data_IF_464166615645
#
_entry.id   IF_464166615645
#
_cell.length_a   1.000
_cell.length_b   1.000
_cell.length_c   1.000
_cell.angle_alpha   90.00
_cell.angle_beta   90.00
_cell.angle_gamma   90.00
#
_symmetry.space_group_name_H-M   'P 1'
#
loop_
_entity.id
_entity.type
_entity.pdbx_description
1 polymer ?
#
# COMPACT_ATOMS: atom_id res chain seq x y z
N UNK A 1 -17.58 28.03 -21.68
CA UNK A 1 -18.91 27.24 -21.15
C UNK A 1 -18.62 27.28 -19.39
N UNK A 2 -19.51 26.92 -18.51
CA UNK A 2 -19.83 26.43 -17.75
C UNK A 2 -20.23 24.81 -17.11
N UNK A 3 -18.97 24.84 -16.40
CA UNK A 3 -19.47 23.17 -15.93
C UNK A 3 -19.32 22.67 -14.55
N UNK A 4 -20.72 22.39 -14.47
CA UNK A 4 -21.49 21.91 -13.03
C UNK A 4 -20.31 20.36 -12.47
N UNK A 5 -19.99 20.74 -11.57
CA UNK A 5 -19.45 19.58 -10.59
C UNK A 5 -19.70 19.06 -9.13
N UNK A 6 -19.83 18.33 -8.32
CA UNK A 6 -20.43 17.85 -7.20
C UNK A 6 -19.08 18.42 -5.96
N UNK A 7 -19.61 18.85 -4.96
CA UNK A 7 -18.55 19.04 -4.13
C UNK A 7 -17.33 18.62 -3.60
N UNK A 8 -16.13 19.11 -3.66
CA UNK A 8 -15.18 18.21 -3.80
C UNK A 8 -14.75 17.24 -5.40
N UNK A 9 -15.09 17.53 -6.21
CA UNK A 9 -14.92 17.13 -7.28
C UNK A 9 -13.24 17.85 -7.88
N UNK A 10 -12.26 17.33 -8.30
CA UNK A 10 -10.76 17.60 -8.56
C UNK A 10 -10.65 17.53 -10.18
N UNK A 11 -9.80 18.23 -10.63
CA UNK A 11 -8.95 18.48 -11.76
C UNK A 11 -9.28 17.58 -12.73
N UNK A 12 -9.04 16.35 -12.12
CA UNK A 12 -9.01 14.66 -12.99
C UNK A 12 -10.67 14.89 -12.94
N UNK A 13 -11.32 15.01 -11.99
CA UNK A 13 -12.93 14.74 -12.84
C UNK A 13 -13.25 15.56 -13.49
N UNK A 14 -12.80 16.76 -13.64
CA UNK A 14 -13.42 18.09 -14.15
C UNK A 14 -12.95 17.72 -15.77
N UNK A 15 -11.76 17.24 -16.06
CA UNK A 15 -11.41 16.49 -17.20
C UNK A 15 -12.21 15.35 -18.11
N UNK A 16 -12.19 14.48 -16.53
CA UNK A 16 -13.13 13.70 -17.58
C UNK A 16 -14.50 13.94 -17.57
N UNK A 17 -14.89 14.87 -17.24
CA UNK A 17 -16.45 15.58 -17.49
C UNK A 17 -16.63 15.96 -18.78
N UNK A 18 -15.27 17.30 -19.00
CA UNK A 18 -15.11 17.51 -20.42
C UNK A 18 -15.29 16.54 -21.39
N UNK A 19 -14.26 15.48 -21.51
CA UNK A 19 -14.34 14.41 -22.14
C UNK A 19 -13.33 13.52 -21.58
N UNK A 20 -13.89 12.14 -22.37
CA UNK A 20 -13.39 10.75 -22.08
C UNK A 20 -11.85 10.81 -22.31
N UNK A 21 -11.38 11.46 -23.70
CA UNK A 21 -9.92 11.22 -24.67
C UNK A 21 -9.14 12.66 -23.18
N UNK A 22 -9.92 13.23 -22.93
CA UNK A 22 -9.24 14.68 -22.57
C UNK A 22 -8.35 14.29 -21.39
N UNK A 23 -9.59 13.52 -20.23
CA UNK A 23 -9.19 12.73 -19.16
C UNK A 23 -8.12 11.70 -19.34
N UNK A 24 -8.22 10.77 -20.39
CA UNK A 24 -7.25 9.79 -20.26
C UNK A 24 -6.06 10.48 -20.90
N UNK A 25 -5.79 11.42 -21.38
CA UNK A 25 -4.57 12.13 -21.65
C UNK A 25 -4.52 13.03 -20.96
N UNK A 26 -4.35 13.10 -19.78
CA UNK A 26 -4.45 14.42 -18.74
C UNK A 26 -3.01 14.71 -18.27
N UNK A 27 -2.03 15.38 -18.08
CA UNK A 27 -0.59 15.54 -17.99
C UNK A 27 -1.10 16.30 -16.22
N UNK A 28 -1.87 17.40 -16.38
CA UNK A 28 -1.31 18.03 -15.24
C UNK A 28 -2.63 19.46 -15.40
N UNK A 29 -3.21 19.99 -14.73
CA UNK A 29 -4.02 21.71 -15.26
C UNK A 29 -3.19 22.55 -14.17
N UNK A 30 -4.21 23.66 -14.83
CA UNK A 30 -4.46 25.09 -14.04
C UNK A 30 -6.02 25.16 -13.64
N UNK A 31 -5.76 26.17 -12.34
CA UNK A 31 -6.87 26.51 -11.83
C UNK A 31 -6.00 28.62 -11.82
N UNK A 32 -7.19 29.47 -12.60
CA UNK A 32 -6.96 31.04 -12.38
C UNK A 32 -5.53 31.19 -12.89
N UNK A 33 -5.10 30.58 -14.32
CA UNK A 33 -3.70 30.65 -14.52
C UNK A 33 -2.44 29.79 -13.75
N UNK A 34 -2.65 29.73 -12.25
CA UNK A 34 -1.64 29.04 -11.66
C UNK A 34 -1.69 27.30 -11.62
N UNK A 35 -0.30 26.53 -11.62
CA UNK A 35 -0.27 25.34 -12.18
C UNK A 35 -1.05 24.82 -10.44
N UNK A 36 -1.95 23.56 -10.71
CA UNK A 36 -2.72 22.63 -9.24
C UNK A 36 -2.36 21.32 -10.02
N UNK A 37 -2.17 20.07 -8.35
CA UNK A 37 -2.12 18.77 -8.63
C UNK A 37 -3.46 18.32 -9.24
N UNK A 38 -3.43 16.92 -9.83
CA UNK A 38 -4.53 16.77 -10.59
C UNK A 38 -5.79 15.78 -9.37
N UNK A 39 -5.45 15.91 -8.28
CA UNK A 39 -6.37 15.55 -7.04
C UNK A 39 -6.26 16.54 -6.01
N UNK A 40 -5.92 17.88 -6.08
CA UNK A 40 -6.75 18.98 -5.85
C UNK A 40 -8.12 19.45 -5.69
N UNK A 41 -9.11 19.49 -4.42
CA UNK A 41 -10.30 19.94 -4.86
C UNK A 41 -10.61 21.33 -5.09
N UNK A 42 -11.62 21.04 -6.58
CA UNK A 42 -11.61 22.77 -7.06
C UNK A 42 -12.83 23.23 -6.75
N UNK A 43 -11.99 24.71 -6.41
CA UNK A 43 -13.30 25.95 -5.87
C UNK A 43 -14.68 26.23 -7.19
N UNK A 44 -15.77 26.71 -6.29
CA UNK A 44 -16.34 27.43 -7.42
C UNK A 44 -16.19 28.58 -8.24
N UNK A 45 -16.35 28.94 -9.32
CA UNK A 45 -16.35 30.28 -9.78
C UNK A 45 -14.65 30.60 -10.36
N UNK A 46 -13.66 28.95 -10.31
CA UNK A 46 -12.49 29.20 -10.98
C UNK A 46 -12.63 28.76 -12.33
N UNK A 47 -11.06 29.73 -13.10
CA UNK A 47 -11.09 28.98 -14.41
C UNK A 47 -9.98 28.07 -14.22
N UNK A 48 -10.90 26.64 -15.09
CA UNK A 48 -9.93 25.41 -15.38
C UNK A 48 -9.14 25.09 -16.21
N UNK A 49 -8.32 24.95 -16.55
CA UNK A 49 -7.17 24.91 -18.06
C UNK A 49 -7.11 23.55 -18.04
N UNK A 50 -6.95 22.19 -18.37
CA UNK A 50 -6.56 20.94 -18.70
C UNK A 50 -5.38 21.14 -19.25
N UNK A 51 -4.05 20.11 -18.80
CA UNK A 51 -2.88 19.74 -19.91
C UNK A 51 -3.05 18.78 -20.48
N UNK A 52 -2.72 18.34 -21.42
CA UNK A 52 -2.45 16.87 -22.21
C UNK A 52 -1.48 16.82 -22.94
N UNK A 53 -1.31 15.40 -22.83
CA UNK A 53 -0.45 14.63 -24.27
C UNK A 53 -0.67 13.89 -24.80
N UNK A 54 0.12 13.20 -25.96
CA UNK A 54 -0.26 12.31 -26.43
C UNK A 54 -0.38 10.78 -25.72
N UNK A 55 1.06 10.95 -25.36
CA UNK A 55 2.09 9.72 -24.53
C UNK A 55 0.78 9.11 -22.86
N UNK A 56 0.29 10.20 -22.54
CA UNK A 56 -0.60 10.38 -21.03
C UNK A 56 -1.66 9.42 -21.55
N UNK A 57 -1.46 8.37 -19.87
CA UNK A 57 -2.48 7.48 -19.83
C UNK A 57 -2.98 7.32 -18.60
N UNK A 58 -4.22 6.42 -17.90
CA UNK A 58 -4.71 6.23 -16.74
C UNK A 58 -3.68 5.14 -16.52
N UNK A 59 -3.66 5.52 -15.04
CA UNK A 59 -2.86 4.75 -14.33
C UNK A 59 -3.46 4.07 -12.83
N UNK A 60 -3.00 3.23 -12.18
CA UNK A 60 -4.02 2.73 -10.89
C UNK A 60 -4.53 3.88 -9.94
N UNK A 61 -3.57 5.03 -9.58
CA UNK A 61 -3.62 6.06 -8.16
C UNK A 61 -4.66 6.71 -8.57
N UNK A 62 -4.94 6.63 -10.36
CA UNK A 62 -5.92 7.93 -10.51
C UNK A 62 -7.38 7.46 -9.69
N UNK A 63 -7.43 6.34 -9.79
CA UNK A 63 -8.65 5.62 -8.83
C UNK A 63 -8.59 6.43 -7.66
N UNK A 64 -7.77 7.04 -7.13
CA UNK A 64 -7.93 7.51 -6.13
C UNK A 64 -7.54 9.11 -5.67
N UNK A 65 -7.73 10.18 -7.01
CA UNK A 65 -7.55 11.13 -7.24
C UNK A 65 -8.91 11.38 -7.82
N UNK A 66 -9.65 10.68 -8.79
CA UNK A 66 -11.12 10.88 -9.22
C UNK A 66 -12.30 10.60 -7.55
N UNK A 67 -12.62 11.72 -7.30
CA UNK A 67 -13.80 11.90 -6.38
C UNK A 67 -15.31 10.89 -7.19
N UNK A 68 -15.13 11.57 -8.63
CA UNK A 68 -16.88 11.23 -9.02
C UNK A 68 -16.98 10.05 -9.56
N UNK A 69 -18.22 8.89 -9.28
CA UNK A 69 -18.66 8.23 -10.10
C UNK A 69 -18.36 8.40 -11.46
N UNK A 70 -18.27 8.98 -12.19
CA UNK A 70 -18.25 9.13 -13.82
C UNK A 70 -16.82 8.47 -14.21
N UNK A 71 -15.99 9.75 -13.17
CA UNK A 71 -15.08 9.85 -13.45
C UNK A 71 -13.70 7.78 -13.45
N UNK A 72 -13.92 7.79 -12.19
CA UNK A 72 -14.04 6.44 -11.79
C UNK A 72 -14.51 5.38 -12.50
N UNK A 73 -15.76 5.47 -12.94
CA UNK A 73 -16.21 4.39 -13.95
C UNK A 73 -15.20 4.47 -15.36
N UNK A 74 -14.97 5.67 -16.13
CA UNK A 74 -14.10 5.56 -17.20
C UNK A 74 -12.43 5.66 -17.02
N UNK A 75 -12.33 5.33 -15.50
CA UNK A 75 -10.50 5.04 -15.06
C UNK A 75 -10.84 3.68 -15.29
N UNK A 76 -11.61 2.76 -15.20
CA UNK A 76 -11.35 1.77 -14.56
C UNK A 76 -11.89 1.24 -15.81
N UNK A 77 -12.81 1.49 -16.80
CA UNK A 77 -13.22 1.00 -17.97
C UNK A 77 -11.55 0.92 -19.10
N UNK A 78 -10.98 1.86 -18.47
CA UNK A 78 -9.76 2.31 -19.66
C UNK A 78 -8.26 0.80 -18.83
N UNK A 79 -8.21 0.68 -17.93
CA UNK A 79 -8.24 0.27 -17.16
C UNK A 79 -7.88 -1.23 -17.58
N UNK A 80 -9.07 -1.91 -16.77
CA UNK A 80 -9.38 -3.13 -17.44
C UNK A 80 -9.22 -3.79 -18.85
N UNK A 81 -9.39 -2.26 -19.92
CA UNK A 81 -9.18 -2.71 -21.47
C UNK A 81 -7.51 -2.74 -21.82
N UNK A 82 -7.02 -2.01 -21.13
CA UNK A 82 -5.47 -1.48 -22.05
C UNK A 82 -3.96 -2.15 -21.08
N UNK A 83 -4.53 -2.89 -19.29
CA UNK A 83 -3.94 -3.01 -18.45
C UNK A 83 -3.95 -4.73 -18.25
N UNK A 84 -3.25 -5.46 -18.83
CA UNK A 84 -3.41 -7.53 -18.57
C UNK A 84 -3.03 -7.78 -17.57
N UNK A 85 -2.05 -6.87 -17.10
CA UNK A 85 -1.97 -7.14 -15.74
C UNK A 85 -2.77 -6.69 -14.97
N UNK A 86 -3.81 -6.26 -14.87
CA UNK A 86 -5.15 -5.47 -14.01
C UNK A 86 -6.46 -6.00 -14.02
N UNK A 87 -6.55 -7.22 -13.59
CA UNK A 87 -7.91 -8.51 -13.54
C UNK A 87 -8.59 -7.37 -12.09
N UNK A 88 -9.23 -5.74 -12.47
CA UNK A 88 -10.14 -5.62 -11.14
C UNK A 88 -11.28 -5.86 -11.34
N UNK A 89 -11.36 -7.23 -10.72
CA UNK A 89 -12.46 -8.12 -10.43
C UNK A 89 -13.80 -7.27 -9.92
N UNK A 90 -14.96 -7.89 -10.30
CA UNK A 90 -16.16 -7.04 -9.47
C UNK A 90 -16.44 -7.16 -8.74
N UNK A 91 -15.98 -7.12 -7.59
CA UNK A 91 -16.18 -7.64 -6.27
C UNK A 91 -16.42 -6.22 -5.12
N UNK A 92 -15.18 -5.73 -5.91
CA UNK A 92 -14.71 -3.67 -5.17
C UNK A 92 -16.08 -2.82 -4.99
N UNK A 93 -16.53 -3.05 -5.86
CA UNK A 93 -18.23 -2.09 -5.79
C UNK A 93 -19.41 -2.30 -5.13
N UNK A 94 -19.56 -3.90 -4.76
CA UNK A 94 -20.50 -4.09 -4.34
C UNK A 94 -20.19 -3.35 -2.61
N UNK A 95 -18.96 -3.94 -1.98
CA UNK A 95 -19.08 -3.35 -0.43
C UNK A 95 -19.01 -2.27 -0.08
N UNK A 96 -18.88 -1.06 -1.27
CA UNK A 96 -18.65 0.51 -0.81
C UNK A 96 -19.88 0.79 -0.79
N UNK A 97 -20.85 0.62 -1.55
CA UNK A 97 -22.28 0.63 -1.01
C UNK A 97 -22.72 0.58 -0.34
N UNK A 98 -22.37 -0.43 0.63
CA UNK A 98 -22.86 -0.77 1.97
C UNK A 98 -22.12 -0.28 2.88
N UNK A 99 -20.73 -0.10 3.16
CA UNK A 99 -20.21 1.10 4.34
C UNK A 99 -20.53 2.32 3.86
N UNK A 100 -21.25 3.10 2.84
CA UNK A 100 -21.68 4.34 2.51
C UNK A 100 -22.95 3.99 3.32
N UNK A 101 -23.89 3.32 3.72
CA UNK A 101 -25.28 3.04 4.14
C UNK A 101 -24.86 2.77 5.54
N UNK A 102 -24.08 2.15 6.05
CA UNK A 102 -23.66 1.80 7.03
C UNK A 102 -23.32 2.88 8.34
N UNK A 103 -22.32 3.95 6.86
CA UNK A 103 -21.51 5.12 7.75
C UNK A 103 -23.03 6.15 8.39
N UNK A 104 -24.03 6.81 7.27
CA UNK A 104 -24.85 7.30 7.90
C UNK A 104 -25.90 7.12 8.65
N UNK A 105 -25.84 5.81 9.79
CA UNK A 105 -26.42 5.42 10.84
C UNK A 105 -25.27 6.12 11.62
N UNK A 106 -24.34 6.42 11.55
CA UNK A 106 -23.38 6.64 13.10
C UNK A 106 -23.10 7.56 13.64
N UNK A 107 -23.62 8.77 12.75
CA UNK A 107 -23.18 10.04 12.89
C UNK A 107 -24.38 10.63 14.24
N UNK A 108 -24.62 9.87 14.97
CA UNK A 108 -26.28 10.62 15.75
C UNK A 108 -25.45 10.04 17.21
N UNK A 109 -24.60 9.88 17.79
CA UNK A 109 -24.13 9.74 19.31
C UNK A 109 -23.39 10.37 19.91
N UNK A 110 -23.34 11.12 20.93
CA UNK A 110 -22.23 11.64 21.34
C UNK A 110 -20.94 11.08 22.35
N UNK A 111 -19.68 11.18 22.79
CA UNK A 111 -18.83 10.66 22.98
C UNK A 111 -17.81 10.97 24.30
N UNK A 112 -17.99 9.85 25.50
CA UNK A 112 -17.41 9.90 26.53
C UNK A 112 -16.75 8.28 27.49
N UNK A 113 -15.45 8.17 26.94
CA UNK A 113 -14.49 8.90 28.04
C UNK A 113 -13.05 8.11 28.49
N UNK A 114 -12.17 8.83 28.78
CA UNK A 114 -10.33 7.93 28.63
C UNK A 114 -10.61 7.33 30.31
N UNK A 115 -9.41 6.68 30.47
CA UNK A 115 -8.66 6.84 31.93
C UNK A 115 -6.95 6.38 31.21
N UNK A 116 -5.68 6.96 31.44
CA UNK A 116 -4.37 6.32 31.79
C UNK A 116 -4.08 5.30 32.35
N UNK A 117 -3.30 4.91 32.45
CA UNK A 117 -1.83 4.61 31.68
C UNK A 117 -1.41 3.37 32.11
N UNK A 118 0.25 3.26 31.91
CA UNK A 118 1.50 4.13 31.57
C UNK A 118 2.62 2.81 31.33
N UNK A 119 3.85 2.80 31.14
CA UNK A 119 5.16 4.21 31.69
C UNK A 119 6.24 3.66 30.67
N UNK A 120 7.93 4.19 30.90
CA UNK A 120 8.77 4.07 30.41
C UNK A 120 9.07 3.78 29.12
N UNK A 121 10.59 3.97 28.54
CA UNK A 121 11.01 4.41 26.97
C UNK A 121 11.61 3.71 26.10
N UNK A 122 11.18 2.82 25.22
CA UNK A 122 11.92 2.86 24.00
C UNK A 122 11.78 3.53 23.00
N UNK A 123 12.55 4.09 21.98
CA UNK A 123 12.89 4.89 21.19
C UNK A 123 11.22 4.40 19.81
N UNK A 124 10.50 5.31 19.58
CA UNK A 124 9.11 5.36 18.89
C UNK A 124 9.54 4.66 17.32
N UNK A 125 9.73 3.65 17.16
CA UNK A 125 9.59 2.79 15.60
C UNK A 125 8.60 3.28 15.06
N UNK A 126 8.29 4.37 13.34
CA UNK A 126 7.18 4.48 12.83
C UNK A 126 6.75 3.79 12.33
N UNK A 127 6.07 2.39 12.81
CA UNK A 127 5.32 1.27 12.51
C UNK A 127 4.27 1.58 11.24
N UNK A 128 4.49 1.57 10.12
CA UNK A 128 3.22 2.16 9.27
C UNK A 128 2.13 0.91 10.08
N UNK A 129 1.06 1.19 10.27
CA UNK A 129 -0.08 0.62 9.80
C UNK A 129 -0.78 -0.57 8.78
N UNK A 130 -0.29 0.07 7.56
CA UNK A 130 -0.95 -0.13 6.88
C UNK A 130 -0.33 -1.83 5.64
N UNK A 131 0.82 -2.40 6.64
CA UNK A 131 1.46 -3.80 6.82
C UNK A 131 0.78 -4.59 8.26
N UNK A 132 0.10 -4.19 8.68
CA UNK A 132 -0.58 -5.58 9.30
C UNK A 132 -1.49 -6.45 8.84
N UNK A 133 -0.87 -8.04 8.68
CA UNK A 133 -2.00 -9.39 8.82
C UNK A 133 -2.18 -9.95 9.89
N UNK A 134 -3.09 -10.69 9.78
CA UNK A 134 -3.61 -11.89 10.41
C UNK A 134 -4.01 -13.10 10.10
N UNK A 135 -3.59 -14.48 10.92
CA UNK A 135 -3.39 -15.58 10.49
C UNK A 135 -4.58 -16.09 11.42
N UNK A 136 -5.62 -17.11 11.06
CA UNK A 136 -6.84 -17.55 11.56
C UNK A 136 -6.98 -18.96 10.71
N UNK A 137 -6.23 -19.96 11.99
CA UNK A 137 -6.00 -21.51 11.36
C UNK A 137 -5.09 -21.72 10.48
N UNK A 138 -6.05 -22.25 8.97
CA UNK A 138 -4.82 -22.60 7.93
C UNK A 138 -5.90 -21.26 6.74
N UNK A 139 -6.47 -20.75 7.36
CA UNK A 139 -7.30 -20.11 5.87
C UNK A 139 -7.36 -18.83 5.36
N UNK A 140 -6.21 -17.61 4.32
CA UNK A 140 -5.56 -16.99 3.92
C UNK A 140 -6.47 -15.71 3.59
N UNK A 141 -7.77 -15.94 3.32
CA UNK A 141 -8.86 -15.06 2.68
C UNK A 141 -9.84 -14.19 3.51
N UNK A 142 -9.43 -14.41 4.76
CA UNK A 142 -10.49 -14.03 5.84
C UNK A 142 -10.48 -12.64 5.84
N UNK A 143 -11.77 -11.84 6.38
CA UNK A 143 -11.77 -10.36 6.32
C UNK A 143 -11.16 -10.36 8.15
N UNK A 144 -9.81 -9.74 8.18
CA UNK A 144 -9.84 -8.90 9.51
C UNK A 144 -9.21 -7.77 9.76
N UNK A 145 -9.49 -7.22 10.96
CA UNK A 145 -9.70 -5.81 11.81
C UNK A 145 -9.38 -5.86 12.69
N UNK A 146 -8.52 -4.38 13.19
CA UNK A 146 -8.08 -4.34 14.48
C UNK A 146 -9.23 -3.44 15.43
N UNK A 147 -9.11 -3.88 16.95
CA UNK A 147 -10.62 -3.90 17.29
C UNK A 147 -10.08 -2.06 17.57
N UNK A 148 -10.62 -1.07 16.93
CA UNK A 148 -10.37 0.08 17.47
C UNK A 148 -10.51 0.38 18.95
N UNK A 149 -11.43 -0.30 19.62
CA UNK A 149 -11.60 0.13 21.43
C UNK A 149 -10.51 -0.55 22.33
N UNK A 150 -9.55 -1.19 22.02
CA UNK A 150 -8.39 -1.85 22.49
C UNK A 150 -7.31 -1.62 21.08
N UNK A 151 -7.15 -1.34 20.53
CA UNK A 151 -5.73 -1.39 19.10
C UNK A 151 -4.78 -2.26 19.55
N UNK A 152 -4.96 -3.66 19.51
CA UNK A 152 -3.90 -4.41 19.68
C UNK A 152 -2.68 -4.40 19.20
N UNK A 153 -1.60 -4.85 19.75
CA UNK A 153 -0.46 -4.39 18.61
C UNK A 153 0.95 -5.18 19.00
N UNK A 154 1.39 -5.57 18.25
CA UNK A 154 2.68 -6.92 18.22
C UNK A 154 3.30 -6.90 19.01
N UNK A 155 2.85 -8.17 19.75
CA UNK A 155 3.85 -8.39 21.72
C UNK A 155 2.63 -8.93 22.06
N UNK A 156 0.80 -8.10 22.71
CA UNK A 156 -0.20 -8.26 22.64
C UNK A 156 -0.65 -10.03 22.41
N UNK A 157 -1.29 -10.05 23.87
CA UNK A 157 -2.49 -11.34 23.54
C UNK A 157 -3.41 -11.04 22.91
N UNK A 158 -4.03 -11.99 21.58
CA UNK A 158 -5.31 -11.33 20.38
C UNK A 158 -6.07 -12.45 20.55
N UNK A 159 -7.21 -12.07 20.57
CA UNK A 159 -8.30 -13.06 20.16
C UNK A 159 -9.07 -12.85 18.97
N UNK A 160 -9.42 -13.24 18.24
CA UNK A 160 -10.59 -12.60 17.33
C UNK A 160 -11.66 -13.03 17.49
N UNK A 161 -12.93 -11.93 16.98
CA UNK A 161 -14.39 -12.14 17.31
C UNK A 161 -14.92 -11.55 15.76
N UNK A 162 -15.74 -13.18 15.46
CA UNK A 162 -16.65 -13.31 14.78
C UNK A 162 -17.28 -12.46 14.58
N UNK A 163 -17.78 -11.22 13.83
CA UNK A 163 -18.46 -10.18 14.08
C UNK A 163 -20.17 -10.73 12.55
N UNK A 164 -21.11 -10.36 13.21
CA UNK A 164 -22.11 -10.05 12.19
C UNK A 164 -22.07 -9.96 10.76
N UNK A 165 -21.02 -9.72 10.40
CA UNK A 165 -20.47 -9.13 8.61
C UNK A 165 -19.73 -8.60 8.43
N UNK A 166 -18.62 -8.09 9.81
CA UNK A 166 -17.62 -7.29 9.33
C UNK A 166 -16.13 -8.17 9.25
N UNK A 167 -16.50 -9.17 9.20
CA UNK A 167 -14.95 -10.09 9.04
C UNK A 167 -15.25 -10.83 10.77
N UNK A 168 -13.80 -11.19 10.96
CA UNK A 168 -13.11 -11.28 12.34
C UNK A 168 -12.37 -9.90 12.76
N UNK A 169 -12.82 -9.48 13.88
CA UNK A 169 -12.69 -8.19 14.57
C UNK A 169 -11.11 -8.73 15.88
N UNK A 170 -9.87 -8.44 15.39
CA UNK A 170 -8.94 -9.24 16.94
C UNK A 170 -8.92 -8.17 17.55
N UNK A 171 -9.03 -8.61 19.58
CA UNK A 171 -9.00 -7.59 20.40
C UNK A 171 -8.10 -8.23 20.93
N UNK A 172 -7.41 -7.62 22.15
CA UNK A 172 -6.73 -8.24 23.33
C UNK A 172 -7.51 -9.18 24.32
N UNK A 173 -7.08 -10.46 24.44
CA UNK A 173 -7.64 -11.20 25.28
C UNK A 173 -8.51 -10.51 26.68
N UNK A 174 -7.57 -9.64 27.06
CA UNK A 174 -8.05 -8.87 28.02
C UNK A 174 -9.25 -7.66 27.99
N UNK A 175 -9.57 -7.21 26.88
CA UNK A 175 -10.48 -6.37 26.53
C UNK A 175 -11.67 -6.12 27.32
N UNK A 176 -12.03 -5.01 27.93
CA UNK A 176 -13.08 -4.95 28.58
C UNK A 176 -14.40 -5.02 27.86
N UNK A 177 -14.35 -4.28 26.32
CA UNK A 177 -15.04 -4.04 25.69
C UNK A 177 -15.30 -5.37 24.46
N UNK A 178 -14.41 -6.34 24.57
CA UNK A 178 -14.97 -8.42 23.99
C UNK A 178 -15.82 -8.75 25.20
N UNK A 179 -15.20 -9.07 26.51
CA UNK A 179 -15.79 -9.45 27.73
C UNK A 179 -17.33 -8.82 28.10
N UNK A 180 -17.56 -7.90 27.95
CA UNK A 180 -19.01 -7.27 27.63
C UNK A 180 -19.74 -7.46 26.24
N UNK A 181 -19.84 -8.41 25.52
CA UNK A 181 -20.51 -8.43 24.53
C UNK A 181 -21.63 -9.79 24.69
N UNK A 182 -22.44 -10.39 23.87
CA UNK A 182 -23.10 -11.47 24.12
C UNK A 182 -22.58 -12.41 22.91
N UNK A 183 -22.28 -13.97 23.70
CA UNK A 183 -22.06 -14.61 22.29
C UNK A 183 -20.38 -14.75 22.58
N UNK A 184 -19.87 -14.52 23.52
CA UNK A 184 -18.35 -13.63 23.18
C UNK A 184 -17.98 -15.22 22.98
N UNK A 185 -18.07 -16.62 23.89
CA UNK A 185 -17.54 -18.17 23.80
C UNK A 185 -17.92 -18.63 23.08
N UNK A 186 -19.00 -18.18 21.75
CA UNK A 186 -19.39 -18.82 20.75
C UNK A 186 -18.99 -18.23 19.68
N UNK A 187 -18.45 -17.09 19.57
CA UNK A 187 -17.78 -16.21 18.58
C UNK A 187 -16.83 -15.74 18.53
N UNK A 188 -15.85 -15.73 19.70
CA UNK A 188 -14.05 -15.68 19.48
C UNK A 188 -13.59 -17.00 18.78
N UNK A 189 -13.03 -16.84 18.29
CA UNK A 189 -11.77 -17.48 17.51
C UNK A 189 -10.44 -17.42 17.73
N UNK A 190 -9.37 -18.51 18.23
CA UNK A 190 -7.79 -18.21 18.38
C UNK A 190 -7.48 -17.66 16.98
N UNK A 191 -6.52 -16.68 16.56
CA UNK A 191 -6.02 -15.57 16.04
C UNK A 191 -4.28 -15.26 16.23
N UNK A 192 -3.88 -15.07 15.37
CA UNK A 192 -2.33 -14.83 15.31
C UNK A 192 -1.89 -13.72 14.56
N UNK A 193 -1.17 -13.49 14.65
CA UNK A 193 -0.20 -12.09 14.33
C UNK A 193 0.45 -12.60 13.20
N UNK A 194 0.27 -12.45 12.07
CA UNK A 194 1.18 -12.70 10.65
C UNK A 194 2.33 -12.12 10.66
N UNK A 195 3.22 -13.32 10.77
CA UNK A 195 4.86 -13.16 11.36
C UNK A 195 5.32 -12.56 10.13
N UNK A 196 4.99 -12.25 9.39
CA UNK A 196 5.60 -10.80 8.15
C UNK A 196 6.28 -9.98 8.88
N UNK A 197 7.01 -9.71 9.21
CA UNK A 197 7.60 -8.34 9.60
C UNK A 197 7.72 -7.42 8.44
N UNK A 198 7.90 -6.52 8.42
CA UNK A 198 8.27 -5.48 7.99
C UNK A 198 9.26 -5.55 7.31
N UNK A 199 9.19 -6.03 6.10
CA UNK A 199 10.39 -6.35 5.41
C UNK A 199 11.29 -5.25 5.40
N UNK A 200 12.97 -5.51 6.07
CA UNK A 200 13.85 -4.54 6.18
C UNK A 200 14.67 -4.51 4.77
N UNK A 201 14.60 -3.04 4.69
CA UNK A 201 14.81 -2.72 2.96
C UNK A 201 16.66 -2.45 3.91
N UNK A 202 17.31 -3.15 2.79
CA UNK A 202 18.63 -2.93 2.67
C UNK A 202 19.28 -2.28 1.21
N UNK A 203 20.86 -1.72 1.25
CA UNK A 203 21.68 -1.29 0.07
C UNK A 203 22.73 -1.60 0.01
N UNK A 204 23.28 -2.15 -0.92
CA UNK A 204 24.82 -2.62 -1.02
C UNK A 204 25.15 -2.48 -2.79
N UNK A 205 26.66 -2.15 -2.68
CA UNK A 205 27.23 -2.28 -4.29
C UNK A 205 27.84 -3.26 -4.56
N UNK A 206 28.12 -3.69 -5.60
CA UNK A 206 28.90 -4.47 -6.54
C UNK A 206 29.86 -4.36 -7.21
N UNK A 207 30.72 -4.39 -6.95
CA UNK A 207 32.06 -4.35 -8.64
C UNK A 207 31.73 -6.23 -8.51
N UNK A 208 31.21 -6.24 -10.46
CA UNK A 208 31.70 -7.23 -10.90
C UNK A 208 32.75 -7.57 -11.59
N UNK A 209 33.73 -8.63 -12.31
CA UNK A 209 33.70 -8.82 -13.78
C UNK A 209 32.37 -8.99 -14.72
N UNK A 210 32.68 -8.41 -16.07
CA UNK A 210 31.65 -8.33 -17.37
C UNK A 210 31.35 -9.84 -17.23
N UNK A 211 30.42 -10.16 -17.14
CA UNK A 211 29.06 -11.32 -17.27
C UNK A 211 28.15 -10.97 -17.72
N UNK A 212 26.99 -11.05 -18.38
CA UNK A 212 25.44 -11.23 -19.01
C UNK A 212 24.67 -11.38 -18.17
N UNK A 213 24.75 -11.90 -17.22
CA UNK A 213 23.39 -12.28 -16.25
C UNK A 213 23.38 -12.06 -14.42
N UNK A 214 24.23 -11.17 -14.31
CA UNK A 214 24.42 -10.19 -13.10
C UNK A 214 23.07 -10.11 -12.14
N UNK A 215 22.59 -9.67 -12.87
CA UNK A 215 21.05 -9.81 -12.26
C UNK A 215 20.54 -11.03 -11.92
N UNK A 216 20.44 -11.94 -12.24
CA UNK A 216 19.89 -13.46 -12.51
C UNK A 216 21.04 -14.08 -11.22
N UNK A 217 22.13 -13.95 -11.20
CA UNK A 217 23.18 -14.50 -10.37
C UNK A 217 22.98 -14.08 -8.67
N UNK A 218 22.95 -12.47 -8.90
CA UNK A 218 21.84 -11.91 -7.75
C UNK A 218 20.58 -11.93 -6.95
N UNK A 219 19.83 -11.94 -7.94
CA UNK A 219 18.69 -12.80 -7.80
C UNK A 219 18.62 -14.04 -7.16
N UNK A 220 19.08 -15.23 -7.73
CA UNK A 220 19.53 -16.01 -7.49
C UNK A 220 19.78 -16.68 -5.80
N UNK A 221 20.42 -15.76 -5.25
CA UNK A 221 21.28 -15.45 -4.32
C UNK A 221 20.58 -14.91 -2.71
N UNK A 222 19.52 -14.26 -3.59
CA UNK A 222 18.34 -13.21 -2.35
C UNK A 222 17.13 -14.47 -2.52
N UNK A 223 16.95 -14.84 -3.26
CA UNK A 223 15.50 -16.00 -3.70
C UNK A 223 15.78 -17.34 -2.44
N UNK A 224 17.15 -17.07 -2.22
CA UNK A 224 17.74 -18.73 -1.25
C UNK A 224 17.33 -18.29 0.04
N UNK A 225 17.20 -17.25 0.57
CA UNK A 225 16.66 -16.56 1.68
C UNK A 225 15.15 -16.08 1.66
N UNK A 226 14.56 -16.38 1.24
CA UNK A 226 13.30 -15.14 1.06
C UNK A 226 13.54 -13.63 0.21
N UNK A 227 14.94 -13.21 -0.07
CA UNK A 227 14.76 -11.83 -0.30
C UNK A 227 14.76 -11.50 -1.54
N UNK A 228 14.16 -10.37 -1.71
CA UNK A 228 13.67 -9.93 -3.26
C UNK A 228 14.20 -8.94 -3.74
N UNK A 229 14.78 -8.30 -5.12
CA UNK A 229 15.75 -7.16 -5.50
C UNK A 229 14.43 -5.77 -5.86
N UNK A 230 14.41 -4.65 -5.53
CA UNK A 230 13.80 -3.81 -5.86
C UNK A 230 13.97 -2.96 -6.86
N UNK A 231 15.40 -2.86 -7.24
CA UNK A 231 16.46 -1.73 -7.66
C UNK A 231 17.47 -2.47 -8.13
N UNK A 232 18.49 -2.16 -8.94
CA UNK A 232 19.20 -2.32 -9.12
C UNK A 232 19.85 -1.34 -10.56
N UNK A 233 21.16 -0.95 -10.48
CA UNK A 233 21.90 0.08 -11.61
C UNK A 233 22.83 -0.23 -11.56
N UNK A 234 23.33 -0.48 -12.82
CA UNK A 234 24.99 -0.61 -13.42
C UNK A 234 25.58 0.03 -14.18
N UNK A 235 26.87 -0.02 -14.10
CA UNK A 235 27.64 0.95 -14.61
C UNK A 235 28.99 0.21 -15.46
N UNK A 236 29.20 0.45 -16.58
CA UNK A 236 30.53 -0.01 -17.02
C UNK A 236 31.50 0.97 -16.54
N UNK A 237 32.41 0.22 -15.38
CA UNK A 237 34.07 0.78 -15.51
C UNK A 237 34.91 1.41 -16.60
N UNK A 238 35.79 2.26 -16.84
CA UNK A 238 37.10 2.49 -17.72
C UNK A 238 37.79 0.92 -18.50
N UNK A 239 37.86 0.16 -16.89
CA UNK A 239 38.33 -1.10 -16.92
C UNK A 239 37.78 -2.17 -17.45
N UNK A 240 36.38 -1.75 -18.17
CA UNK A 240 35.64 -2.65 -18.64
C UNK A 240 35.09 -4.04 -17.40
N UNK A 241 34.87 -3.12 -16.01
CA UNK A 241 34.04 -3.85 -15.01
C UNK A 241 32.52 -3.57 -14.84
N UNK A 242 31.79 -3.95 -14.15
CA UNK A 242 30.57 -3.44 -14.39
C UNK A 242 30.42 -3.30 -12.79
N UNK A 243 30.12 -2.28 -12.28
CA UNK A 243 30.19 -1.48 -11.18
C UNK A 243 28.48 -1.71 -10.78
N UNK A 244 27.84 -1.26 -10.07
CA UNK A 244 26.56 -1.11 -9.42
C UNK A 244 26.10 -1.10 -8.02
N UNK A 245 24.64 -0.52 -7.72
CA UNK A 245 24.34 -0.46 -6.63
C UNK A 245 22.90 -0.78 -6.68
N UNK A 246 22.50 -1.91 -5.77
CA UNK A 246 21.51 -2.40 -5.74
C UNK A 246 20.39 -2.49 -4.29
N UNK A 247 19.26 -2.33 -4.24
CA UNK A 247 17.98 -2.35 -3.43
C UNK A 247 17.69 -3.69 -3.47
N UNK A 248 17.45 -4.30 -2.05
CA UNK A 248 16.70 -5.60 -1.63
C UNK A 248 16.20 -5.34 -0.34
N UNK A 249 14.88 -6.38 -0.49
CA UNK A 249 14.16 -6.83 0.86
C UNK A 249 14.20 -7.86 1.63
N UNK A 250 14.71 -8.36 2.86
CA UNK A 250 14.70 -8.99 3.12
C UNK A 250 14.16 -9.31 4.79
N UNK A 251 13.81 -10.69 5.23
CA UNK A 251 13.18 -10.23 6.35
C UNK A 251 13.35 -10.13 8.08
N UNK A 252 14.47 -10.74 7.73
CA UNK A 252 15.47 -10.37 9.32
C UNK A 252 17.13 -9.98 8.72
N UNK A 253 17.82 -9.17 9.05
CA UNK A 253 19.09 -8.56 9.41
C UNK A 253 19.76 -9.49 9.20
N UNK A 254 19.89 -10.54 9.96
CA UNK A 254 20.39 -11.81 9.83
C UNK A 254 20.37 -12.40 8.34
N UNK A 255 19.25 -12.49 7.99
CA UNK A 255 19.25 -13.33 6.34
C UNK A 255 19.76 -11.95 5.51
N UNK A 256 19.85 -10.52 5.55
CA UNK A 256 20.61 -9.58 4.94
C UNK A 256 22.35 -10.25 5.31
N UNK A 257 23.13 -10.52 6.88
CA UNK A 257 24.01 -11.40 6.73
C UNK A 257 24.56 -12.58 6.07
N UNK A 258 23.47 -13.30 5.78
CA UNK A 258 23.74 -14.24 4.61
C UNK A 258 23.19 -14.45 3.25
N UNK A 259 22.92 -13.33 2.96
CA UNK A 259 22.76 -13.13 1.66
C UNK A 259 24.42 -12.34 1.00
N UNK A 260 24.32 -11.86 1.54
CA UNK A 260 26.00 -11.33 1.74
C UNK A 260 26.68 -11.80 1.33
N UNK A 261 27.04 -12.81 2.51
CA UNK A 261 27.73 -14.26 2.59
C UNK A 261 27.93 -14.74 1.59
N UNK A 262 26.64 -15.23 0.73
CA UNK A 262 26.26 -15.82 -0.62
C UNK A 262 26.64 -15.09 -1.75
N UNK A 263 26.56 -14.19 -1.80
CA UNK A 263 26.96 -13.40 -2.93
C UNK A 263 28.23 -13.19 -3.11
N UNK A 264 28.84 -12.73 -2.45
CA UNK A 264 30.23 -13.18 -1.76
C UNK A 264 31.10 -14.34 -2.31
N UNK A 265 30.22 -15.52 -2.83
CA UNK A 265 30.39 -16.79 -3.68
C UNK A 265 30.37 -17.20 -5.28
N UNK A 266 29.26 -15.86 -5.76
CA UNK A 266 29.42 -15.72 -7.03
C UNK A 266 30.58 -15.84 -8.05
N UNK A 267 31.01 -16.46 -8.53
CA UNK A 267 32.32 -15.99 -9.24
C UNK A 267 32.74 -15.40 -10.40
N UNK A 268 31.80 -14.76 -10.73
CA UNK A 268 31.38 -12.96 -11.45
C UNK A 268 31.36 -11.84 -10.97
N UNK A 269 31.25 -12.19 -8.91
CA UNK A 269 31.29 -11.02 -8.10
C UNK A 269 32.62 -11.12 -7.49
N UNK A 270 33.44 -9.70 -7.73
CA UNK A 270 34.81 -9.27 -7.15
C UNK A 270 34.61 -8.92 -5.69
N UNK A 271 34.05 -7.68 -5.58
CA UNK A 271 33.95 -6.88 -3.99
C UNK A 271 31.99 -6.60 -4.03
N UNK A 272 31.74 -6.38 -2.93
CA UNK A 272 30.53 -5.84 -2.19
C UNK A 272 30.69 -5.22 -0.78
N UNK A 273 30.20 -4.10 -0.96
CA UNK A 273 30.40 -3.03 0.53
C UNK A 273 28.79 -2.93 0.59
N UNK A 274 28.47 -2.89 1.80
CA UNK A 274 27.08 -2.29 2.13
C UNK A 274 27.26 -0.94 2.19
N UNK A 275 26.05 -0.50 1.94
CA UNK A 275 25.34 1.41 2.05
C UNK A 275 24.62 1.55 2.52
N UNK A 276 25.06 2.46 3.23
CA UNK A 276 24.32 2.98 5.43
C UNK A 276 23.57 4.09 4.28
#
# INVERSE_FOLDING_TARGET
NIVELPKNATALDFAYQIHTEVGNRTTGAKADGSIIPLNAPLKNTQVIEILTSPNARPHLNWLRYAQTNSARKKIRAWLNKYDENILIDKQIIAKRKEIEQAQAKIEKRPPEQQVEGDDDEIIRQHVDPSRMKFRVGDEKNMMIHIAQCCNPVRGDEIIGYVSRGRGIIVHRTDCPNLKNMAEVKDRSIDVEWETEFPKLTKRFAVTSKRTYDLFGEIEGALRKYKGHLIEGRLQDDEDGKLMGTFTMEVQQEDDFKKIIKTLKTIPSINTISEIR
#
